data_IF_268967493708
#
_entry.id   IF_268967493708
#
_cell.length_a   1.000
_cell.length_b   1.000
_cell.length_c   1.000
_cell.angle_alpha   90.00
_cell.angle_beta   90.00
_cell.angle_gamma   90.00
#
_symmetry.space_group_name_H-M   'P 1'
#
loop_
_entity.id
_entity.type
_entity.pdbx_description
1 polymer ?
#
# COMPACT_ATOMS: atom_id res chain seq x y z
N UNK A 1 -19.61 3.08 0.01
CA UNK A 1 -18.52 1.98 0.08
C UNK A 1 -16.87 1.92 -0.30
N UNK A 2 -16.47 2.26 0.08
CA UNK A 2 -14.47 2.37 -0.45
C UNK A 2 -14.44 0.74 -0.82
N UNK A 3 -13.71 1.23 -2.24
CA UNK A 3 -13.11 -0.17 -2.65
C UNK A 3 -11.44 -0.60 -1.93
N UNK A 4 -11.35 -1.53 -1.91
CA UNK A 4 -9.84 -1.49 -0.79
C UNK A 4 -9.42 -2.55 -2.04
N UNK A 5 -7.85 -2.30 -2.47
CA UNK A 5 -7.25 -3.21 -3.00
C UNK A 5 -5.66 -3.56 -1.90
N UNK A 6 -5.24 -4.24 -2.90
CA UNK A 6 -3.61 -4.84 -2.36
C UNK A 6 -2.93 -4.25 -3.73
N UNK A 7 -1.80 -3.45 -3.39
CA UNK A 7 -1.16 -3.02 -3.72
C UNK A 7 0.16 -3.44 -3.91
N UNK A 8 0.89 -4.06 -5.11
CA UNK A 8 2.49 -4.52 -5.39
C UNK A 8 3.15 -3.37 -5.40
N UNK A 9 4.62 -2.98 -5.15
CA UNK A 9 5.06 -2.08 -5.30
C UNK A 9 7.06 -2.96 -5.59
N UNK A 10 7.73 -2.49 -7.16
CA UNK A 10 8.84 -2.89 -6.51
C UNK A 10 9.82 -2.47 -5.99
N UNK A 11 10.96 -3.69 -5.23
CA UNK A 11 11.52 -3.24 -4.36
C UNK A 11 12.80 -2.48 -4.84
N UNK A 12 13.34 -1.63 -4.30
CA UNK A 12 14.45 -0.80 -4.98
C UNK A 12 16.10 -2.11 -4.29
N UNK A 13 15.94 -2.28 -3.15
CA UNK A 13 16.87 -3.73 -2.86
C UNK A 13 15.94 -4.83 -1.93
N UNK A 14 15.88 -6.09 -2.53
CA UNK A 14 15.33 -7.41 -2.05
C UNK A 14 16.74 -8.19 -1.56
N UNK A 15 16.58 -8.36 0.06
CA UNK A 15 17.15 -9.57 0.13
C UNK A 15 17.61 -10.69 -0.34
N UNK A 16 19.23 -10.69 -1.13
CA UNK A 16 19.28 -11.48 -1.70
C UNK A 16 18.90 -13.40 -2.02
N UNK A 17 18.95 -13.40 -0.27
CA UNK A 17 19.28 -14.77 0.27
C UNK A 17 17.57 -15.30 0.16
N UNK A 18 16.36 -14.84 -0.32
CA UNK A 18 15.23 -15.03 -0.74
C UNK A 18 14.50 -15.63 -2.66
N UNK A 19 13.64 -16.19 -2.36
CA UNK A 19 13.06 -15.88 -3.95
C UNK A 19 12.56 -14.93 -4.32
N UNK A 20 13.24 -14.40 -5.65
CA UNK A 20 12.88 -13.39 -6.58
C UNK A 20 11.56 -13.62 -7.57
N UNK A 21 10.99 -12.67 -8.37
CA UNK A 21 11.00 -11.39 -7.17
C UNK A 21 9.92 -10.91 -5.95
N UNK A 22 10.05 -10.31 -5.41
CA UNK A 22 9.69 -9.50 -4.24
C UNK A 22 9.19 -8.52 -4.39
N UNK A 23 7.86 -8.20 -3.68
CA UNK A 23 7.11 -6.88 -4.05
C UNK A 23 7.01 -6.07 -2.59
N UNK A 24 6.87 -4.75 -2.34
CA UNK A 24 6.53 -3.86 -0.98
C UNK A 24 5.04 -3.74 -1.86
N UNK A 25 4.29 -4.89 -0.36
CA UNK A 25 3.13 -4.99 -0.69
C UNK A 25 1.88 -3.92 0.10
N UNK A 26 1.03 -3.20 -0.11
CA UNK A 26 0.28 -2.53 0.68
C UNK A 26 -1.08 -2.47 0.61
N UNK A 27 -1.85 -2.17 1.52
CA UNK A 27 -3.19 -1.81 1.33
C UNK A 27 -3.88 -0.76 1.16
N UNK A 28 -4.71 -0.54 0.53
CA UNK A 28 -5.35 0.57 -0.14
C UNK A 28 -6.85 0.82 -0.20
N UNK A 29 -7.08 2.04 0.36
CA UNK A 29 -8.40 2.01 0.37
C UNK A 29 -8.79 3.22 -0.33
N UNK A 30 -9.48 3.21 -1.59
CA UNK A 30 -9.69 4.16 -2.46
C UNK A 30 -10.79 5.20 -2.09
N UNK A 31 -10.41 6.77 -1.03
CA UNK A 31 -11.38 7.54 -0.83
C UNK A 31 -12.00 8.34 -1.40
N UNK A 32 -11.16 8.63 -2.79
CA UNK A 32 -11.72 10.12 -3.83
C UNK A 32 -12.04 9.52 -4.92
N UNK A 33 -13.11 9.78 -4.99
CA UNK A 33 -13.46 8.52 -6.83
C UNK A 33 -12.60 9.91 -7.95
N UNK A 34 -12.63 11.27 -7.69
CA UNK A 34 -12.30 11.97 -8.61
C UNK A 34 -11.10 11.88 -9.63
N UNK A 35 -9.96 11.60 -8.54
CA UNK A 35 -8.45 11.36 -8.98
C UNK A 35 -7.96 9.70 -9.19
N UNK A 36 -9.04 8.89 -7.74
CA UNK A 36 -8.91 7.50 -7.78
C UNK A 36 -7.95 7.51 -6.74
N UNK A 37 -7.68 8.56 -5.93
CA UNK A 37 -7.08 8.27 -4.98
C UNK A 37 -7.72 8.21 -3.81
N UNK A 38 -6.36 8.15 -2.48
CA UNK A 38 -7.46 7.52 -1.21
C UNK A 38 -6.28 7.44 -0.24
N UNK A 39 -6.03 6.22 0.67
CA UNK A 39 -5.67 5.84 1.72
C UNK A 39 -4.34 4.53 1.77
N UNK A 40 -3.44 4.96 1.45
CA UNK A 40 -2.15 4.19 1.66
C UNK A 40 -1.93 3.22 2.91
N UNK A 41 -2.09 2.33 3.33
CA UNK A 41 -1.46 1.29 4.35
C UNK A 41 -0.96 1.05 4.43
N UNK A 42 0.10 1.07 4.98
CA UNK A 42 1.88 0.24 4.58
C UNK A 42 2.42 -0.23 6.40
N UNK A 43 3.14 -0.91 5.92
CA UNK A 43 4.41 -1.29 6.88
C UNK A 43 5.71 -0.95 6.60
N UNK A 44 6.44 -0.03 7.08
CA UNK A 44 7.62 0.54 7.46
C UNK A 44 8.36 0.06 8.33
N UNK A 45 9.88 0.78 7.89
CA UNK A 45 11.31 0.38 9.20
C UNK A 45 11.18 -0.77 8.89
N UNK A 46 12.21 -1.22 10.15
CA UNK A 46 13.24 -2.92 10.09
C UNK A 46 13.20 -2.57 11.31
N UNK A 47 13.47 -3.67 12.11
CA UNK A 47 14.05 -4.86 13.23
C UNK A 47 14.89 -3.60 14.27
N UNK A 48 15.86 -3.28 13.24
CA UNK A 48 17.38 -2.25 13.80
C UNK A 48 16.90 -1.04 14.53
N UNK A 49 15.83 -0.26 13.62
CA UNK A 49 15.68 0.90 14.08
C UNK A 49 14.94 1.01 15.27
N UNK A 50 15.66 2.38 15.77
CA UNK A 50 14.86 2.66 17.13
C UNK A 50 13.54 3.37 17.12
N UNK A 51 12.77 3.31 16.25
CA UNK A 51 11.00 3.42 15.56
C UNK A 51 10.89 2.11 15.43
N UNK A 52 11.39 0.95 15.18
CA UNK A 52 10.98 -0.55 14.97
C UNK A 52 10.10 -0.78 13.16
N UNK A 53 9.86 -1.87 13.53
CA UNK A 53 8.81 -2.41 12.40
C UNK A 53 6.98 -1.23 12.68
N UNK A 54 6.77 -0.78 11.92
CA UNK A 54 5.79 0.27 12.06
C UNK A 54 4.45 0.24 10.85
N UNK A 55 3.51 0.22 11.47
CA UNK A 55 2.07 0.61 10.08
C UNK A 55 1.90 2.12 10.19
N UNK A 56 2.18 2.97 8.87
CA UNK A 56 1.80 4.21 8.71
C UNK A 56 0.70 3.90 7.68
N UNK A 57 0.00 5.23 8.20
CA UNK A 57 -0.97 5.54 6.88
C UNK A 57 -1.00 6.90 5.93
N UNK A 58 -1.12 6.89 4.57
CA UNK A 58 -0.85 8.27 4.04
C UNK A 58 -1.68 8.59 2.98
N UNK A 59 -1.84 9.75 2.45
CA UNK A 59 -2.57 10.24 1.07
C UNK A 59 -1.79 9.73 0.02
N UNK A 60 -2.66 9.01 -0.98
CA UNK A 60 -2.16 8.82 -2.18
C UNK A 60 -2.94 9.41 -3.70
N UNK A 61 -1.91 9.80 -4.51
CA UNK A 61 -2.86 9.79 -5.81
C UNK A 61 -3.48 8.32 -6.21
N UNK A 62 -3.62 8.60 -7.88
CA UNK A 62 -3.73 7.27 -8.42
C UNK A 62 -2.61 6.32 -8.27
N UNK A 63 -2.46 5.22 -7.98
CA UNK A 63 -0.99 4.19 -7.21
C UNK A 63 -0.49 3.76 -8.83
N UNK A 64 -1.07 3.21 -10.03
CA UNK A 64 -0.69 3.08 -10.92
C UNK A 64 0.36 4.24 -12.14
N UNK A 65 -0.18 5.68 -11.22
CA UNK A 65 1.23 6.32 -11.86
C UNK A 65 2.76 6.37 -11.14
N UNK A 66 2.79 5.46 -10.45
CA UNK A 66 4.00 5.28 -9.12
C UNK A 66 4.55 4.67 -10.68
N UNK A 67 6.59 5.22 -10.51
CA UNK A 67 7.19 4.06 -11.23
C UNK A 67 7.72 2.84 -10.69
N UNK A 68 7.39 2.48 -9.39
CA UNK A 68 7.49 1.11 -8.78
C UNK A 68 5.76 0.24 -8.73
N UNK A 69 5.25 0.66 -9.17
CA UNK A 69 3.98 0.17 -9.32
C UNK A 69 3.88 -1.21 -10.16
N UNK A 70 3.70 -2.34 -9.69
CA UNK A 70 3.33 -3.56 -9.84
C UNK A 70 2.17 -4.44 -10.53
N UNK A 71 1.32 -4.18 -9.23
CA UNK A 71 -0.31 -5.07 -9.58
C UNK A 71 -0.99 -4.17 -8.65
N UNK A 72 -2.35 -4.15 -9.16
CA UNK A 72 -3.27 -3.65 -7.70
C UNK A 72 -4.40 -4.90 -8.13
N UNK A 73 -4.73 -5.27 -7.07
CA UNK A 73 -5.51 -6.52 -6.98
C UNK A 73 -7.23 -6.35 -6.01
N UNK A 74 -7.83 -6.37 -6.20
CA UNK A 74 -9.09 -5.88 -5.65
C UNK A 74 -9.39 -6.86 -5.03
N UNK A 75 -9.56 -6.30 -3.68
CA UNK A 75 -9.76 -7.54 -2.06
C UNK A 75 -11.10 -7.30 -1.62
N UNK A 76 -12.42 -6.26 -2.35
CA UNK A 76 -13.68 -5.70 -1.62
C UNK A 76 -13.99 -4.63 -1.14
N UNK A 77 -14.75 -4.71 -0.46
CA UNK A 77 -15.04 -2.59 -0.14
C UNK A 77 -15.51 -2.89 1.84
N UNK A 78 -14.96 -1.48 2.03
CA UNK A 78 -15.64 -1.12 3.45
C UNK A 78 -16.56 -0.56 3.44
N UNK A 79 -17.24 -0.59 4.46
CA UNK A 79 -18.19 0.93 4.66
C UNK A 79 -17.83 2.32 5.01
N UNK A 80 -18.07 3.34 4.23
CA UNK A 80 -17.25 4.51 4.01
C UNK A 80 -17.38 5.25 5.31
N UNK A 81 -18.51 5.35 6.28
CA UNK A 81 -19.07 5.75 7.58
C UNK A 81 -18.22 4.89 8.71
N UNK A 82 -17.86 3.44 8.71
CA UNK A 82 -16.96 2.95 9.38
C UNK A 82 -15.37 3.03 9.32
N UNK A 83 -14.68 3.88 8.21
CA UNK A 83 -13.46 3.61 7.89
C UNK A 83 -12.95 4.88 8.55
N UNK A 84 -11.75 4.46 9.81
CA UNK A 84 -11.42 6.32 10.10
C UNK A 84 -10.01 6.02 9.79
N UNK A 85 -9.83 7.37 9.55
CA UNK A 85 -8.00 7.51 9.24
C UNK A 85 -6.90 7.92 10.17
#
# INVERSE_FOLDING_TARGET
>A
YYPVYRLMFSLAMADPDMPQPRYHTTIFVETRQADQGGILHHVTGDITSSQGIRHEQKPRSRPEESRTFYNKEFLGYKLANSYII
#
